data_IF_804163300279
#
_entry.id   IF_804163300279
#
_cell.length_a   1.000
_cell.length_b   1.000
_cell.length_c   1.000
_cell.angle_alpha   90.00
_cell.angle_beta   90.00
_cell.angle_gamma   90.00
#
_symmetry.space_group_name_H-M   'P 1'
#
loop_
_entity.id
_entity.type
_entity.pdbx_description
1 polymer ?
#
# COMPACT_ATOMS: atom_id res chain seq x y z
N UNK A 1 18.34 -13.19 34.03
CA UNK A 1 16.99 -12.22 34.27
C UNK A 1 16.89 -11.59 32.18
N UNK A 2 17.90 -11.41 31.95
CA UNK A 2 18.04 -10.62 30.33
C UNK A 2 17.65 -11.64 29.47
N UNK A 3 18.41 -12.85 29.78
CA UNK A 3 17.94 -14.03 28.59
C UNK A 3 15.95 -14.54 28.87
N UNK A 4 15.47 -14.76 29.53
CA UNK A 4 14.24 -15.04 29.95
C UNK A 4 13.17 -13.76 29.84
N UNK A 5 13.54 -12.57 29.49
CA UNK A 5 13.01 -11.36 29.15
C UNK A 5 12.98 -11.50 27.71
N UNK A 6 14.20 -11.51 26.79
CA UNK A 6 14.22 -11.79 25.35
C UNK A 6 13.26 -12.68 25.07
N UNK A 7 13.01 -14.14 25.80
CA UNK A 7 12.66 -15.16 25.29
C UNK A 7 11.26 -14.42 25.34
N UNK A 8 10.51 -14.37 26.20
CA UNK A 8 9.13 -13.94 26.66
C UNK A 8 8.93 -13.17 25.36
N UNK A 9 9.87 -11.80 25.39
CA UNK A 9 9.26 -10.26 24.08
C UNK A 9 9.50 -11.40 22.87
N UNK A 10 9.82 -12.30 22.76
CA UNK A 10 10.31 -13.28 21.61
C UNK A 10 9.12 -13.69 20.95
N UNK A 11 8.29 -14.42 22.14
CA UNK A 11 7.18 -15.17 22.19
C UNK A 11 5.95 -14.30 22.07
N UNK A 12 6.23 -12.96 22.33
CA UNK A 12 4.75 -12.18 22.32
C UNK A 12 5.28 -11.48 20.97
N UNK A 13 5.90 -11.15 20.33
CA UNK A 13 6.25 -10.43 18.92
C UNK A 13 5.84 -12.07 18.07
N UNK A 14 5.58 -13.00 17.85
CA UNK A 14 5.25 -14.37 17.21
C UNK A 14 3.52 -14.04 17.99
N UNK A 15 3.06 -13.90 18.69
CA UNK A 15 1.64 -13.61 18.87
C UNK A 15 0.87 -12.44 18.40
N UNK A 16 1.35 -11.24 18.28
CA UNK A 16 0.74 -10.28 17.63
C UNK A 16 1.25 -10.84 16.40
N UNK A 17 2.29 -10.85 15.56
CA UNK A 17 2.34 -11.31 14.48
C UNK A 17 1.61 -12.57 14.03
N UNK A 18 0.75 -13.36 14.15
CA UNK A 18 -0.18 -14.36 14.03
C UNK A 18 -1.72 -14.00 14.69
N UNK A 19 -1.83 -13.49 15.97
CA UNK A 19 -2.93 -12.85 15.98
C UNK A 19 -3.27 -10.97 14.97
N UNK A 20 -2.34 -11.08 14.87
CA UNK A 20 -2.59 -9.49 13.51
C UNK A 20 -2.91 -9.92 12.15
N UNK A 21 -2.34 -11.13 11.77
CA UNK A 21 -2.67 -11.88 10.29
C UNK A 21 -4.25 -12.30 10.31
N UNK A 22 -4.53 -13.10 12.00
CA UNK A 22 -5.96 -14.24 12.10
C UNK A 22 -6.93 -12.55 12.17
N UNK A 23 -6.57 -11.72 12.80
CA UNK A 23 -7.52 -10.38 12.67
C UNK A 23 -8.43 -9.97 11.41
N UNK A 24 -6.73 -9.57 10.34
CA UNK A 24 -7.18 -9.56 9.28
C UNK A 24 -8.02 -9.95 8.50
N UNK A 25 -7.15 -11.24 8.47
CA UNK A 25 -8.09 -12.84 7.97
C UNK A 25 -9.76 -12.57 8.67
N UNK A 26 -9.79 -12.68 9.84
CA UNK A 26 -11.29 -13.22 9.84
C UNK A 26 -12.13 -11.53 9.67
N UNK A 27 -11.53 -10.21 10.21
CA UNK A 27 -12.45 -9.00 9.35
C UNK A 27 -12.86 -9.39 7.82
N UNK A 28 -11.82 -9.43 6.76
CA UNK A 28 -12.06 -10.18 5.67
C UNK A 28 -13.01 -11.13 5.29
N UNK A 29 -13.04 -12.02 5.62
CA UNK A 29 -14.10 -13.17 5.93
C UNK A 29 -15.50 -12.62 6.37
N UNK A 30 -15.26 -12.40 7.85
CA UNK A 30 -17.29 -12.14 8.07
C UNK A 30 -17.52 -11.42 7.56
N UNK A 31 -16.87 -10.47 6.64
CA UNK A 31 -17.36 -8.74 5.75
C UNK A 31 -18.19 -9.88 4.38
N UNK A 32 -17.00 -10.44 4.07
CA UNK A 32 -17.55 -11.19 2.65
C UNK A 32 -19.09 -11.22 2.84
N UNK A 33 -19.58 -12.43 3.17
CA UNK A 33 -20.85 -12.55 2.91
C UNK A 33 -22.16 -11.39 2.91
N UNK A 34 -21.36 -10.19 4.08
CA UNK A 34 -22.45 -9.23 4.12
C UNK A 34 -22.37 -8.57 3.48
N UNK A 35 -20.90 -8.38 2.58
CA UNK A 35 -20.52 -7.46 1.31
C UNK A 35 -21.59 -7.93 -0.17
N UNK A 36 -21.69 -9.00 -0.14
CA UNK A 36 -22.36 -10.28 -0.37
C UNK A 36 -23.84 -9.73 -1.10
N UNK A 37 -24.61 -10.13 0.16
CA UNK A 37 -25.69 -9.17 0.44
C UNK A 37 -25.73 -8.03 0.41
N UNK A 38 -25.48 -7.47 0.08
CA UNK A 38 -25.49 -5.49 0.04
C UNK A 38 -25.12 -5.04 -1.12
N UNK A 39 -24.42 -6.07 -2.09
CA UNK A 39 -23.98 -5.73 -3.61
C UNK A 39 -24.88 -6.37 -4.08
N UNK A 40 -26.32 -7.23 -3.88
CA UNK A 40 -27.18 -7.96 -4.39
C UNK A 40 -28.24 -6.86 -3.92
N UNK A 41 -28.66 -6.40 -2.96
CA UNK A 41 -29.48 -5.54 -2.52
C UNK A 41 -29.92 -3.93 -2.32
N UNK A 42 -28.17 -3.59 -2.35
CA UNK A 42 -28.24 -1.73 -2.38
C UNK A 42 -28.31 -1.59 -4.13
N UNK A 43 -28.94 -0.36 -4.39
CA UNK A 43 -28.15 0.71 -5.48
C UNK A 43 -27.19 1.02 -5.14
N UNK A 44 -26.32 1.15 -6.59
CA UNK A 44 -25.02 0.98 -6.78
C UNK A 44 -24.17 2.02 -6.00
N UNK A 45 -24.76 3.12 -5.94
CA UNK A 45 -23.94 4.85 -5.46
C UNK A 45 -24.10 4.23 -4.10
N UNK A 46 -24.85 3.59 -3.07
CA UNK A 46 -25.15 3.48 -1.83
C UNK A 46 -24.41 2.35 -1.48
N UNK A 47 -24.46 1.34 -2.26
CA UNK A 47 -23.27 -0.15 -1.85
C UNK A 47 -21.85 0.46 -2.55
N UNK A 48 -21.64 1.14 -2.81
CA UNK A 48 -20.51 1.98 -3.32
C UNK A 48 -19.95 2.59 -1.54
N UNK A 49 -20.35 3.87 -1.57
CA UNK A 49 -20.38 4.32 -0.11
C UNK A 49 -20.11 3.80 0.71
N UNK A 50 -21.31 2.65 1.27
CA UNK A 50 -20.80 1.77 2.62
C UNK A 50 -19.53 0.48 2.42
N UNK A 51 -19.84 0.02 1.11
CA UNK A 51 -18.13 -0.39 0.91
C UNK A 51 -17.10 -0.13 1.07
N UNK A 52 -16.93 1.52 0.66
CA UNK A 52 -15.79 1.71 0.76
C UNK A 52 -15.75 2.54 2.32
N UNK A 53 -16.42 3.11 2.73
CA UNK A 53 -16.55 3.18 4.63
C UNK A 53 -16.31 2.14 5.11
N UNK A 54 -17.11 1.16 4.80
CA UNK A 54 -16.47 0.00 5.99
C UNK A 54 -15.19 -0.82 5.98
N UNK A 55 -15.19 -0.05 4.28
CA UNK A 55 -13.38 -1.04 4.71
C UNK A 55 -12.48 0.02 4.76
N UNK A 56 -12.33 1.12 5.09
CA UNK A 56 -12.14 2.23 5.93
C UNK A 56 -11.61 1.74 7.27
N UNK A 57 -13.11 1.56 7.73
CA UNK A 57 -13.78 1.32 9.01
C UNK A 57 -12.83 0.24 9.42
N UNK A 58 -12.59 -0.86 9.46
CA UNK A 58 -11.99 -1.83 9.07
C UNK A 58 -10.74 -2.04 9.67
N UNK A 59 -9.75 -0.98 8.21
CA UNK A 59 -8.44 -1.28 8.03
C UNK A 59 -8.03 -0.22 9.37
N UNK A 60 -9.31 0.86 9.34
CA UNK A 60 -8.90 1.99 10.72
C UNK A 60 -8.74 0.89 11.79
N UNK A 61 -9.79 -0.02 12.57
CA UNK A 61 -9.73 -0.89 13.38
C UNK A 61 -8.80 -1.97 13.58
N UNK A 62 -7.95 -2.74 12.52
CA UNK A 62 -7.21 -3.60 12.55
C UNK A 62 -5.24 -2.62 12.34
N UNK A 63 -5.59 -1.27 12.35
CA UNK A 63 -4.18 -0.81 12.19
C UNK A 63 -4.30 -0.25 13.83
N UNK A 64 -5.24 -0.38 14.28
CA UNK A 64 -5.10 0.53 15.92
C UNK A 64 -5.26 -0.70 16.95
N UNK A 65 -5.30 -2.18 16.41
CA UNK A 65 -5.14 -2.92 17.78
C UNK A 65 -3.97 -3.82 17.40
N UNK A 66 -3.28 -3.48 16.14
CA UNK A 66 -1.68 -3.55 16.29
C UNK A 66 -1.05 -2.59 16.55
N UNK A 67 -1.57 -1.01 16.95
CA UNK A 67 -0.67 -0.04 17.55
C UNK A 67 -1.52 -0.61 18.85
N UNK A 68 -1.83 -0.91 19.48
CA UNK A 68 -2.17 -1.00 21.20
C UNK A 68 -1.01 -2.05 21.78
N UNK A 69 -0.40 -2.72 20.37
CA UNK A 69 0.67 -3.99 20.38
C UNK A 69 1.87 -3.62 21.16
N UNK A 70 2.06 -2.46 20.80
CA UNK A 70 3.20 -1.44 20.50
C UNK A 70 4.49 -2.37 20.03
N UNK A 71 4.33 -3.17 19.28
CA UNK A 71 4.87 -3.84 17.89
C UNK A 71 4.84 -3.24 16.83
N UNK A 72 4.04 -2.31 16.59
CA UNK A 72 3.70 -1.61 15.48
C UNK A 72 3.84 -0.36 15.81
N UNK A 73 3.66 0.71 15.05
CA UNK A 73 3.46 1.94 15.08
C UNK A 73 3.50 2.46 13.72
N UNK A 74 2.03 3.61 13.24
CA UNK A 74 1.69 4.21 12.65
C UNK A 74 1.58 5.29 12.06
N UNK A 75 2.32 6.45 12.10
CA UNK A 75 1.64 7.69 11.95
C UNK A 75 1.76 7.78 10.17
N UNK A 76 0.35 8.14 10.37
CA UNK A 76 -0.90 8.59 9.27
C UNK A 76 -1.47 9.67 9.41
N UNK A 77 -1.05 10.67 10.29
CA UNK A 77 -1.78 12.06 10.72
C UNK A 77 -1.96 12.67 9.66
N UNK A 78 -0.92 13.42 8.48
CA UNK A 78 -0.94 14.09 7.91
C UNK A 78 -1.90 13.20 6.52
N UNK A 79 -1.93 12.39 6.09
CA UNK A 79 -3.54 11.45 5.73
C UNK A 79 -4.84 12.15 5.89
N UNK A 80 -5.34 12.73 6.82
CA UNK A 80 -6.26 13.03 7.04
C UNK A 80 -6.91 14.59 6.14
N UNK A 81 -5.90 14.97 6.05
CA UNK A 81 -5.51 16.84 5.19
C UNK A 81 -6.24 16.31 3.95
N UNK A 82 -6.76 14.86 3.52
CA UNK A 82 -6.76 14.80 2.16
C UNK A 82 -8.36 14.32 2.12
N UNK A 83 -9.11 14.60 3.39
CA UNK A 83 -10.40 13.91 3.23
C UNK A 83 -11.82 14.87 2.40
N UNK A 84 -11.06 15.72 2.73
CA UNK A 84 -12.25 17.01 2.31
C UNK A 84 -11.57 17.45 1.15
N UNK A 85 -10.76 17.38 0.57
CA UNK A 85 -10.28 17.82 -0.91
C UNK A 85 -11.08 17.32 -2.19
N UNK A 86 -10.92 17.95 -3.16
CA UNK A 86 -11.60 17.87 -4.30
C UNK A 86 -11.11 16.42 -4.70
N UNK A 87 -11.90 15.76 -6.03
CA UNK A 87 -11.05 14.43 -6.31
C UNK A 87 -9.46 14.58 -6.78
N UNK A 88 -8.89 13.82 -6.63
CA UNK A 88 -7.52 13.55 -6.86
C UNK A 88 -6.88 12.48 -7.14
N UNK A 89 -6.00 12.03 -7.76
CA UNK A 89 -5.06 10.44 -7.81
C UNK A 89 -3.96 10.46 -6.63
N UNK A 90 -4.11 9.74 -5.93
CA UNK A 90 -3.22 9.18 -4.87
C UNK A 90 -2.53 8.76 -5.02
N UNK A 91 -1.18 8.71 -5.33
CA UNK A 91 0.18 7.80 -5.99
C UNK A 91 1.30 7.83 -4.75
N UNK A 92 1.13 6.75 -3.89
CA UNK A 92 2.21 6.29 -3.37
C UNK A 92 2.93 5.95 -3.86
N UNK A 93 4.45 5.72 -3.24
CA UNK A 93 5.36 5.03 -3.57
C UNK A 93 4.89 2.94 -2.99
N UNK A 94 5.32 1.96 -3.35
CA UNK A 94 4.96 0.01 -2.90
C UNK A 94 5.84 -0.50 -2.02
N UNK A 95 6.31 0.20 -0.73
CA UNK A 95 7.12 -0.87 0.34
C UNK A 95 6.81 -2.10 0.33
N UNK A 96 5.12 -2.35 0.73
CA UNK A 96 4.44 -3.26 1.61
C UNK A 96 3.71 -3.48 0.88
N UNK A 97 2.29 -4.59 1.94
CA UNK A 97 1.43 -5.04 1.51
C UNK A 97 0.38 -4.17 2.68
N UNK A 98 0.61 -3.71 3.74
CA UNK A 98 -0.11 -2.85 4.19
C UNK A 98 -0.36 -1.42 3.73
N UNK A 99 0.08 -0.53 2.67
CA UNK A 99 0.57 0.50 1.82
C UNK A 99 -0.91 1.07 1.74
N UNK A 100 -1.79 -0.07 0.87
CA UNK A 100 -3.40 0.09 0.46
C UNK A 100 -4.05 0.14 1.82
N UNK A 101 -3.58 -0.46 2.76
CA UNK A 101 -4.44 -0.71 4.48
C UNK A 101 -4.33 0.72 5.42
N UNK A 102 -3.19 1.42 4.93
CA UNK A 102 -2.45 2.44 5.76
C UNK A 102 -3.60 3.65 5.25
N UNK A 103 -3.42 3.66 3.91
CA UNK A 103 -4.07 4.75 2.66
C UNK A 103 -5.47 4.96 3.36
N UNK A 104 -5.82 3.65 2.94
CA UNK A 104 -7.41 3.41 3.11
C UNK A 104 -8.13 3.60 4.23
N UNK A 105 -7.33 3.32 5.33
CA UNK A 105 -7.71 3.37 6.69
C UNK A 105 -7.82 4.95 6.83
N UNK A 106 -7.51 6.42 6.29
CA UNK A 106 -7.88 7.50 6.56
C UNK A 106 -8.33 8.15 5.90
N UNK A 107 -9.10 7.80 4.33
CA UNK A 107 -9.58 8.19 3.26
C UNK A 107 -11.33 7.55 3.44
N UNK A 108 -12.74 8.42 3.58
CA UNK A 108 -13.70 7.81 3.60
C UNK A 108 -14.24 6.84 1.95
N UNK A 109 -13.69 7.99 1.35
CA UNK A 109 -13.96 7.63 -0.23
C UNK A 109 -13.25 7.45 -1.25
N UNK A 110 -11.90 6.66 -1.18
CA UNK A 110 -11.46 6.56 -1.92
C UNK A 110 -11.84 5.10 -3.02
N UNK A 111 -11.21 5.24 -4.36
CA UNK A 111 -11.33 4.12 -4.74
C UNK A 111 -10.34 3.45 -5.16
N UNK A 112 -9.69 1.93 -5.15
CA UNK A 112 -8.49 1.35 -5.36
C UNK A 112 -8.02 0.86 -6.72
N UNK A 113 -7.30 1.16 -7.51
CA UNK A 113 -6.84 -0.22 -8.27
C UNK A 113 -5.90 -0.89 -7.78
N UNK A 114 -7.11 -2.63 -8.35
CA UNK A 114 -6.18 -4.00 -7.90
C UNK A 114 -6.11 -4.72 -9.00
N UNK A 115 -5.20 -5.63 -8.69
CA UNK A 115 -4.81 -6.92 -9.93
C UNK A 115 -6.35 -7.63 -9.80
N UNK A 116 -6.18 -8.18 -10.91
CA UNK A 116 -7.51 -9.01 -11.07
C UNK A 116 -7.86 -10.04 -10.28
N UNK A 117 -6.49 -10.77 -9.59
CA UNK A 117 -6.65 -11.45 -8.94
C UNK A 117 -7.09 -11.70 -7.18
N UNK A 118 -6.87 -10.07 -7.07
CA UNK A 118 -7.29 -9.93 -5.45
C UNK A 118 -8.77 -9.75 -5.50
N UNK A 119 -9.36 -9.51 -6.68
CA UNK A 119 -10.93 -8.90 -7.23
C UNK A 119 -11.60 -10.43 -6.93
N UNK A 120 -10.87 -10.95 -6.83
CA UNK A 120 -11.40 -12.76 -7.36
C UNK A 120 -11.24 -13.34 -5.86
N UNK A 121 -10.47 -12.84 -4.81
CA UNK A 121 -9.67 -13.49 -3.97
C UNK A 121 -11.39 -13.39 -2.61
N UNK A 122 -11.03 -14.81 -1.86
CA UNK A 122 -12.33 -15.13 -1.11
C UNK A 122 -12.11 -13.72 -0.19
N UNK A 123 -10.96 -13.38 0.36
CA UNK A 123 -11.45 -12.53 1.65
C UNK A 123 -11.36 -11.15 1.52
N UNK A 124 -10.78 -10.60 0.11
CA UNK A 124 -11.45 -9.44 -0.16
C UNK A 124 -11.78 -8.87 -1.43
N UNK A 125 -12.20 -9.91 -2.16
CA UNK A 125 -13.35 -9.72 -3.97
C UNK A 125 -14.34 -9.47 -3.51
N UNK A 126 -15.27 -10.02 -2.50
CA UNK A 126 -16.63 -9.01 -2.41
C UNK A 126 -16.40 -8.11 -1.72
N UNK A 127 -15.67 -7.37 -0.78
CA UNK A 127 -15.82 -6.12 -0.19
C UNK A 127 -15.43 -4.76 -1.40
N UNK A 128 -14.31 -5.69 -2.29
CA UNK A 128 -14.03 -4.31 -3.36
C UNK A 128 -15.01 -4.74 -4.34
N UNK A 129 -15.54 -5.62 -4.96
CA UNK A 129 -16.47 -5.20 -5.78
C UNK A 129 -17.74 -4.27 -5.26
N UNK A 130 -18.48 -4.82 -3.55
CA UNK A 130 -19.12 -3.87 -3.59
C UNK A 130 -18.45 -2.19 -3.32
N UNK A 131 -17.83 -2.15 -2.75
CA UNK A 131 -17.12 -0.83 -3.14
C UNK A 131 -16.36 -0.26 -4.45
N UNK A 132 -16.77 -0.75 -5.37
CA UNK A 132 -16.39 -0.42 -6.60
C UNK A 132 -15.37 -0.41 -7.10
N UNK A 133 -14.06 -0.89 -6.26
CA UNK A 133 -12.63 -1.03 -6.68
C UNK A 133 -12.34 -1.42 -7.94
N UNK A 134 -11.11 -0.07 -8.74
CA UNK A 134 -11.28 -0.90 -10.58
C UNK A 134 -10.45 -1.80 -10.61
N UNK A 135 -10.22 -2.31 -11.28
CA UNK A 135 -9.31 -3.84 -11.67
C UNK A 135 -8.71 -2.94 -13.03
N UNK A 136 -7.34 -3.64 -12.62
CA UNK A 136 -5.68 -3.43 -13.32
C UNK A 136 -6.51 -4.22 -14.45
N UNK A 137 -7.07 -3.66 -15.33
CA UNK A 137 -7.37 -3.76 -16.74
C UNK A 137 -6.72 -2.94 -18.22
N UNK A 138 -7.37 -3.23 -19.19
CA UNK A 138 -6.80 -2.16 -19.77
C UNK A 138 -6.87 -0.78 -19.75
N UNK A 139 -5.78 0.22 -19.89
CA UNK A 139 -5.69 1.75 -19.45
C UNK A 139 -7.03 2.32 -20.23
N UNK A 140 -7.95 1.99 -21.08
CA UNK A 140 -8.78 2.49 -21.52
C UNK A 140 -10.23 2.50 -20.56
N UNK A 141 -9.96 1.36 -19.96
CA UNK A 141 -11.31 1.16 -19.34
C UNK A 141 -11.22 1.79 -17.58
N UNK A 142 -9.62 1.54 -17.30
CA UNK A 142 -9.70 2.51 -16.32
C UNK A 142 -9.36 3.79 -15.87
N UNK A 143 -8.98 4.38 -17.04
CA UNK A 143 -9.33 5.71 -17.63
C UNK A 143 -10.97 6.30 -17.18
N UNK A 144 -11.68 5.39 -17.96
CA UNK A 144 -13.26 5.90 -17.91
C UNK A 144 -13.64 5.65 -16.31
N UNK A 145 -13.54 4.59 -15.56
CA UNK A 145 -13.92 4.09 -14.56
C UNK A 145 -13.69 5.11 -13.60
N UNK A 146 -12.34 5.20 -13.60
CA UNK A 146 -11.64 6.49 -12.95
C UNK A 146 -12.55 7.99 -12.62
N UNK A 147 -12.82 8.29 -14.17
CA UNK A 147 -13.27 9.89 -13.96
C UNK A 147 -14.98 9.66 -13.67
N UNK A 148 -15.41 8.40 -13.75
CA UNK A 148 -16.72 8.14 -12.88
C UNK A 148 -16.93 8.06 -11.83
N UNK A 149 -15.50 8.23 -11.07
CA UNK A 149 -15.51 7.38 -9.84
C UNK A 149 -15.30 9.04 -9.25
N UNK A 150 -14.39 9.92 -9.90
CA UNK A 150 -14.13 11.16 -9.80
C UNK A 150 -15.46 12.41 -9.72
N UNK A 151 -16.21 12.25 -10.71
CA UNK A 151 -17.56 12.94 -11.00
C UNK A 151 -18.47 12.65 -9.78
N UNK A 152 -18.36 11.41 -8.89
CA UNK A 152 -19.12 11.12 -7.85
C UNK A 152 -17.91 11.53 -6.20
N UNK A 153 -16.98 12.75 -6.54
CA UNK A 153 -16.27 12.99 -5.32
C UNK A 153 -15.37 11.72 -4.64
N UNK A 154 -14.89 11.02 -5.23
CA UNK A 154 -14.20 10.21 -5.14
C UNK A 154 -12.40 10.39 -5.03
N UNK A 155 -11.54 10.18 -4.35
CA UNK A 155 -10.04 9.97 -4.70
C UNK A 155 -10.17 8.51 -5.24
N UNK A 156 -8.82 8.58 -6.31
CA UNK A 156 -8.08 6.64 -6.73
C UNK A 156 -7.02 6.70 -6.16
N UNK A 157 -7.13 5.44 -5.29
CA UNK A 157 -5.76 4.94 -4.71
C UNK A 157 -4.50 4.41 -6.38
N UNK A 158 -3.57 5.09 -6.45
CA UNK A 158 -3.06 3.80 -7.67
C UNK A 158 -1.68 3.63 -7.50
N UNK A 159 -0.82 3.11 -7.26
CA UNK A 159 0.74 2.86 -7.11
C UNK A 159 0.77 2.70 -8.13
N UNK A 160 2.23 3.86 -8.49
CA UNK A 160 2.85 4.26 -9.84
C UNK A 160 3.29 3.05 -10.10
N UNK A 161 4.08 1.95 -9.43
CA UNK A 161 4.78 1.16 -9.61
C UNK A 161 4.33 -0.23 -10.30
N UNK A 162 2.85 -0.22 -10.04
CA UNK A 162 2.16 -1.18 -10.39
C UNK A 162 2.62 -2.32 -9.89
N UNK A 163 3.81 -2.62 -8.81
CA UNK A 163 3.52 -3.69 -7.61
C UNK A 163 4.42 -3.41 -6.66
N UNK A 164 4.73 -4.04 -5.30
CA UNK A 164 5.62 -3.68 -4.65
C UNK A 164 7.18 -3.31 -5.19
N UNK A 165 7.40 -2.36 -3.98
CA UNK A 165 9.19 -1.72 -4.60
C UNK A 165 9.90 -3.20 -4.72
N UNK A 166 10.81 -2.79 -5.25
CA UNK A 166 12.08 -4.41 -5.49
C UNK A 166 13.31 -3.50 -5.67
N UNK A 167 13.19 -2.94 -6.23
CA UNK A 167 14.47 -1.98 -6.65
C UNK A 167 14.54 -1.01 -5.70
N UNK A 168 15.73 -0.09 -5.04
CA UNK A 168 15.75 1.04 -4.39
C UNK A 168 15.75 2.24 -5.22
N UNK A 169 15.46 3.07 -5.06
CA UNK A 169 14.49 3.63 -3.95
C UNK A 169 12.68 3.40 -4.37
N UNK A 170 12.76 3.15 -5.57
CA UNK A 170 11.53 2.69 -6.13
C UNK A 170 12.12 1.84 -7.62
N UNK A 171 10.63 1.24 -7.88
CA UNK A 171 10.38 0.44 -9.02
C UNK A 171 10.23 1.56 -10.29
N UNK A 172 11.02 1.05 -11.26
CA UNK A 172 10.14 2.11 -13.02
C UNK A 172 8.63 2.21 -12.81
N UNK A 173 8.29 3.55 -12.99
CA UNK A 173 6.80 3.90 -12.65
C UNK A 173 6.21 3.39 -14.08
N UNK A 174 5.22 3.52 -14.11
CA UNK A 174 3.96 2.89 -15.01
C UNK A 174 3.32 4.06 -15.61
N UNK A 175 2.81 4.38 -16.73
CA UNK A 175 2.31 5.81 -17.41
C UNK A 175 0.88 5.83 -16.85
N UNK A 176 0.11 4.94 -16.22
CA UNK A 176 -1.30 4.89 -16.43
C UNK A 176 -1.97 6.35 -15.34
N UNK A 177 -1.03 6.19 -14.01
CA UNK A 177 -1.24 7.41 -13.17
C UNK A 177 -1.35 9.03 -13.68
N UNK A 178 -0.41 9.35 -15.02
CA UNK A 178 -0.16 10.51 -15.26
C UNK A 178 -1.40 10.39 -16.59
N UNK A 179 -1.46 9.49 -17.14
CA UNK A 179 -2.82 9.13 -18.21
C UNK A 179 -3.47 9.44 -17.58
N UNK A 180 -4.33 8.91 -16.31
CA UNK A 180 -5.42 8.95 -15.32
C UNK A 180 -5.95 10.28 -15.32
N UNK A 181 -5.11 10.90 -14.54
CA UNK A 181 -4.60 12.24 -14.15
C UNK A 181 -5.30 13.33 -15.44
N UNK A 182 -4.48 13.12 -16.53
CA UNK A 182 -4.63 14.00 -17.67
C UNK A 182 -6.32 13.40 -18.15
N UNK A 183 -6.36 12.70 -18.23
CA UNK A 183 -8.11 12.75 -19.17
C UNK A 183 -8.77 12.99 -18.22
N UNK A 184 -9.04 12.98 -16.59
CA UNK A 184 -10.14 13.30 -15.90
C UNK A 184 -9.63 14.89 -15.30
N UNK A 185 -8.08 15.76 -16.05
CA UNK A 185 -8.04 16.51 -15.40
C UNK A 185 -8.03 17.00 -13.47
N UNK A 186 -7.26 15.86 -13.08
CA UNK A 186 -7.41 15.79 -11.87
C UNK A 186 -5.58 15.93 -11.18
N UNK A 187 -5.68 16.79 -10.60
CA UNK A 187 -4.78 16.49 -9.98
C UNK A 187 -3.50 15.41 -9.19
N UNK A 188 -2.31 15.42 -9.44
CA UNK A 188 -1.70 14.05 -8.61
C UNK A 188 -1.26 14.19 -6.86
N UNK A 189 -1.89 13.99 -6.29
CA UNK A 189 -1.09 13.82 -4.47
C UNK A 189 -0.45 12.85 -4.58
N UNK A 190 1.23 12.93 -4.34
CA UNK A 190 1.91 12.11 -4.31
C UNK A 190 2.16 11.85 -2.28
N UNK A 191 2.10 10.49 -2.06
CA UNK A 191 2.17 9.57 -0.69
C UNK A 191 3.89 9.37 -0.53
N UNK A 192 4.58 9.56 0.71
CA UNK A 192 5.80 9.25 0.52
C UNK A 192 5.72 8.05 2.00
N UNK A 193 5.42 6.66 1.67
CA UNK A 193 5.43 5.52 2.50
C UNK A 193 6.66 5.19 3.09
N UNK A 194 6.85 5.10 4.16
CA UNK A 194 8.44 4.89 4.98
C UNK A 194 8.45 3.72 5.97
N UNK A 195 9.47 2.98 6.08
CA UNK A 195 9.37 1.63 6.97
C UNK A 195 10.67 1.14 7.40
N UNK A 196 11.09 1.26 8.99
CA UNK A 196 11.85 0.65 8.89
C UNK A 196 12.27 -0.90 9.14
N UNK A 197 11.52 -1.52 8.31
CA UNK A 197 11.10 -3.21 8.29
C UNK A 197 11.32 -3.81 6.68
N UNK A 198 11.57 -5.00 6.40
CA UNK A 198 11.24 -5.33 5.10
C UNK A 198 10.16 -6.01 5.21
N UNK A 199 9.42 -5.91 6.23
CA UNK A 199 8.49 -6.74 6.52
C UNK A 199 7.13 -6.56 5.79
N UNK A 200 6.45 -7.73 4.85
CA UNK A 200 5.34 -7.83 3.70
C UNK A 200 6.27 -7.17 2.80
N UNK A 201 7.44 -7.22 2.37
CA UNK A 201 7.89 -6.44 1.51
C UNK A 201 7.39 -7.71 -0.17
N UNK A 202 7.49 -7.31 -1.47
CA UNK A 202 8.00 -8.47 -2.12
C UNK A 202 8.90 -9.38 -1.94
N UNK A 203 7.84 -11.12 -1.74
CA UNK A 203 9.00 -11.72 -1.81
C UNK A 203 8.49 -12.41 -0.37
N UNK A 204 8.75 -11.55 0.49
CA UNK A 204 8.62 -12.08 2.48
C UNK A 204 7.53 -12.99 2.44
N UNK A 205 7.90 -13.89 3.46
CA UNK A 205 7.17 -15.38 3.96
C UNK A 205 6.26 -14.83 4.85
N UNK A 206 4.82 -14.53 4.29
CA UNK A 206 3.66 -14.17 5.63
C UNK A 206 3.70 -14.37 6.93
N UNK A 207 4.63 -15.97 6.98
CA UNK A 207 4.55 -16.13 8.60
C UNK A 207 5.58 -16.07 9.28
N UNK A 208 6.70 -15.25 8.40
CA UNK A 208 8.17 -15.45 9.06
C UNK A 208 8.18 -13.70 10.00
N UNK A 209 8.38 -13.72 10.48
CA UNK A 209 8.23 -12.93 12.17
C UNK A 209 9.77 -12.02 11.68
N UNK A 210 9.02 -10.45 11.31
CA UNK A 210 10.72 -9.64 11.67
C UNK A 210 11.18 -9.13 12.37
N UNK A 211 12.06 -8.72 12.44
CA UNK A 211 12.66 -8.10 13.91
C UNK A 211 10.82 -6.50 14.18
N UNK A 212 11.07 -6.54 15.48
CA UNK A 212 9.86 -5.78 16.33
C UNK A 212 10.45 -4.87 17.18
N UNK A 213 9.79 -3.77 17.26
CA UNK A 213 8.63 -3.30 16.97
C UNK A 213 9.10 -2.31 15.55
N UNK A 214 8.49 -2.37 15.04
CA UNK A 214 8.18 -1.97 13.08
C UNK A 214 7.50 -0.24 13.46
N UNK A 215 8.47 0.38 12.25
CA UNK A 215 7.28 1.72 12.47
C UNK A 215 7.36 1.90 10.60
N UNK A 216 6.01 2.50 10.86
CA UNK A 216 5.29 3.21 9.82
C UNK A 216 5.05 4.52 9.54
N UNK A 217 5.67 5.03 8.59
CA UNK A 217 5.13 6.53 7.94
C UNK A 217 4.73 6.98 6.94
N UNK A 218 3.37 7.35 6.80
CA UNK A 218 3.24 7.85 5.78
C UNK A 218 2.54 9.69 5.52
N UNK A 219 3.32 10.06 4.63
CA UNK A 219 3.94 11.61 4.46
C UNK A 219 3.19 12.46 3.42
N UNK A 220 2.39 13.58 3.21
CA UNK A 220 2.13 14.06 1.91
C UNK A 220 3.83 14.16 1.61
N UNK A 221 3.18 14.04 -0.08
CA UNK A 221 4.63 14.32 -1.08
C UNK A 221 4.04 15.87 -1.50
N UNK A 222 4.94 16.02 -2.76
CA UNK A 222 4.37 17.57 -3.60
C UNK A 222 3.25 16.82 -4.50
N UNK A 223 2.13 17.63 -4.77
CA UNK A 223 1.06 17.73 -5.47
C UNK A 223 1.48 18.13 -6.77
N UNK A 224 1.68 17.70 -7.89
CA UNK A 224 0.97 17.58 -9.39
C UNK A 224 0.04 18.32 -9.56
N UNK A 225 0.16 19.28 -10.65
CA UNK A 225 -1.06 19.01 -11.47
C UNK A 225 -1.29 18.31 -12.66
N UNK A 226 -2.55 18.55 -13.39
CA UNK A 226 -3.02 17.45 -14.16
C UNK A 226 -1.79 17.57 -15.59
N UNK A 227 -1.23 16.53 -15.90
CA UNK A 227 0.01 17.20 -16.64
C UNK A 227 -0.77 16.94 -18.07
N UNK A 228 0.29 17.92 -19.01
CA UNK A 228 -0.08 18.12 -20.34
C UNK A 228 0.62 16.66 -20.77
N UNK A 229 1.45 15.73 -20.71
CA UNK A 229 2.53 15.11 -21.26
C UNK A 229 2.99 14.24 -20.24
N UNK A 230 2.35 12.96 -20.80
CA UNK A 230 2.20 11.56 -19.80
C UNK A 230 3.67 11.12 -19.48
N UNK A 231 4.27 10.82 -20.61
CA UNK A 231 5.75 11.14 -20.79
C UNK A 231 6.74 11.90 -20.22
N UNK A 232 6.80 12.81 -19.91
CA UNK A 232 7.06 14.03 -18.98
C UNK A 232 6.82 13.58 -17.50
N UNK A 233 5.63 13.76 -17.31
CA UNK A 233 5.50 13.71 -15.93
C UNK A 233 5.81 12.57 -15.42
N UNK A 234 5.96 11.30 -15.78
CA UNK A 234 6.21 10.07 -15.51
C UNK A 234 7.76 10.20 -14.97
N UNK A 235 8.67 10.42 -15.98
CA UNK A 235 9.99 11.00 -15.69
C UNK A 235 10.11 11.61 -14.34
N UNK A 236 9.14 12.81 -14.45
CA UNK A 236 8.96 14.10 -13.29
C UNK A 236 8.84 13.19 -12.25
N UNK A 237 7.69 12.43 -12.02
CA UNK A 237 7.54 11.70 -10.76
C UNK A 237 8.49 11.08 -10.30
N UNK A 238 8.86 10.03 -11.21
CA UNK A 238 9.92 9.04 -11.43
C UNK A 238 11.39 9.56 -10.28
N UNK A 239 11.73 10.83 -10.85
CA UNK A 239 13.23 11.31 -10.25
C UNK A 239 12.65 12.16 -8.86
N UNK A 240 11.24 12.83 -8.65
CA UNK A 240 10.74 13.71 -7.58
C UNK A 240 10.84 11.56 -6.44
N UNK A 241 10.45 10.83 -6.32
CA UNK A 241 10.13 9.76 -6.01
C UNK A 241 11.78 9.33 -5.33
N UNK A 242 12.75 9.44 -6.18
CA UNK A 242 13.88 8.70 -6.38
C UNK A 242 14.42 9.59 -5.32
N UNK A 243 14.38 11.30 -5.50
CA UNK A 243 14.88 12.32 -4.66
C UNK A 243 14.53 12.55 -2.96
N UNK A 244 12.83 12.36 -2.65
CA UNK A 244 12.46 12.54 -1.80
C UNK A 244 12.81 11.12 -0.85
N UNK A 245 13.20 9.84 -1.43
CA UNK A 245 12.81 8.88 -0.49
C UNK A 245 14.34 8.57 0.11
N UNK A 246 15.35 9.11 -0.55
CA UNK A 246 16.89 8.82 -0.08
C UNK A 246 17.07 9.89 0.95
N UNK A 247 16.29 11.13 0.96
CA UNK A 247 16.77 12.05 2.28
C UNK A 247 16.19 11.70 3.26
N UNK A 248 15.59 10.68 3.55
CA UNK A 248 15.59 10.29 5.27
C UNK A 248 15.59 9.13 5.32
N UNK A 249 17.78 8.36 6.38
CA UNK A 249 18.19 7.29 6.50
C UNK A 249 17.54 6.79 7.08
N UNK A 250 16.55 7.21 8.02
CA UNK A 250 16.01 6.47 9.36
C UNK A 250 15.24 5.50 8.54
N UNK A 251 14.38 5.44 7.43
CA UNK A 251 13.52 4.83 7.11
C UNK A 251 14.23 3.96 5.67
N UNK A 252 14.60 2.99 6.04
CA UNK A 252 15.49 1.66 4.36
C UNK A 252 13.52 1.59 3.70
N UNK A 253 14.06 1.99 2.31
CA UNK A 253 13.03 1.35 1.52
C UNK A 253 12.82 0.38 1.34
N UNK A 254 11.89 -0.57 2.02
CA UNK A 254 11.60 -1.79 2.13
C UNK A 254 12.22 -2.64 1.13
N UNK A 255 13.29 -2.88 0.86
CA UNK A 255 14.14 -4.12 -0.07
C UNK A 255 15.44 -4.09 -0.69
N UNK A 256 16.05 -3.18 0.00
CA UNK A 256 17.81 -3.01 0.36
C UNK A 256 18.08 -4.52 1.39
N UNK A 257 17.65 -5.92 0.76
CA UNK A 257 18.70 -6.69 1.16
C UNK A 257 20.37 -6.71 1.13
N UNK A 258 20.76 -6.41 2.10
CA UNK A 258 22.42 -6.41 2.05
C UNK A 258 22.80 -7.07 0.89
N UNK A 259 23.67 -6.97 -0.09
CA UNK A 259 23.72 -7.61 -1.15
C UNK A 259 24.69 -8.90 -0.25
N UNK A 260 24.14 -10.35 -0.51
CA UNK A 260 24.71 -11.36 0.12
C UNK A 260 26.41 -10.82 -0.40
N UNK A 261 27.37 -11.01 0.34
CA UNK A 261 28.81 -10.60 0.40
C UNK A 261 29.31 -11.81 -0.20
N UNK A 262 29.28 -12.23 -1.14
CA UNK A 262 29.95 -13.03 -2.71
C UNK A 262 31.42 -13.31 -1.82
N UNK A 263 30.84 -14.43 -0.82
CA UNK A 263 32.22 -15.38 -0.51
C UNK A 263 32.60 -15.87 -1.50
N UNK A 264 32.95 -15.52 -2.50
CA UNK A 264 34.49 -16.48 -3.73
C UNK A 264 35.72 -16.13 -3.18
N UNK A 265 35.54 -17.57 -1.84
CA UNK A 265 37.09 -17.46 -1.50
C UNK A 265 38.17 -17.70 -3.08
N UNK A 266 38.95 -16.92 -2.93
CA UNK A 266 40.01 -16.79 -3.43
C UNK A 266 40.53 -18.51 -3.23
N UNK A 267 40.63 -19.39 -3.95
CA UNK A 267 41.58 -20.55 -4.09
C UNK A 267 42.79 -20.00 -5.18
N UNK A 268 44.03 -19.30 -4.49
CA UNK A 268 44.89 -18.66 -5.24
C UNK A 268 46.01 -20.39 -5.56
N UNK A 269 46.00 -20.63 -6.71
CA UNK A 269 47.42 -21.59 -7.39
C UNK A 269 48.41 -21.56 -6.43
N UNK A 270 49.12 -23.21 -5.72
CA UNK A 270 49.85 -23.56 -5.92
C UNK A 270 50.35 -24.15 -6.72
N UNK A 271 51.48 -24.04 -7.81
CA UNK A 271 52.14 -24.28 -8.64
C UNK A 271 53.77 -25.02 -7.77
N UNK A 272 53.82 -26.22 -8.20
CA UNK A 272 55.47 -26.56 -7.90
C UNK A 272 56.25 -26.60 -9.24
N UNK A 273 57.48 -26.71 -9.50
CA UNK A 273 58.34 -26.81 -10.33
C UNK A 273 58.43 -28.49 -10.63
#
# INVERSE_FOLDING_TARGET
MRTLLRALLNGYDYLVLYLGLALLGILCLAWTPVAMIFYLLLPERRGQALGRYTIMAAFRFYLACLGISRRCSFDLTELDALRDEPPLVIAPNHPCLLDAVMVISRLPNVACVLKSDLMNNIFLGAGARLARYIRNEPVRRMVRLAIQDFSCGSHLLLFPEGTRTTSNPVNPLQGSVGLIARHAQVPVQTILIETDSPYLSKGWPLFRKPPMPIHYRARLGRRFDPPQHTQRFKAELEHYFVHELVKDPAFHPAGSLPAQADHTTNLTSGSPS
#
